data_IF_869689788440
#
_entry.id   IF_869689788440
#
_cell.length_a   1.000
_cell.length_b   1.000
_cell.length_c   1.000
_cell.angle_alpha   90.00
_cell.angle_beta   90.00
_cell.angle_gamma   90.00
#
_symmetry.space_group_name_H-M   'P 1'
#
loop_
_entity.id
_entity.type
_entity.pdbx_description
1 polymer ?
#
# COMPACT_ATOMS: atom_id res chain seq x y z
N UNK A 1 21.16 -55.90 -47.74
CA UNK A 1 21.77 -55.63 -48.70
C UNK A 1 22.74 -54.22 -47.86
N UNK A 2 23.77 -54.10 -47.08
CA UNK A 2 25.19 -54.90 -47.56
C UNK A 2 25.51 -53.50 -48.48
N UNK A 3 26.35 -52.45 -48.47
CA UNK A 3 27.96 -52.77 -48.81
C UNK A 3 27.99 -50.86 -47.92
N UNK A 4 29.32 -50.32 -46.52
CA UNK A 4 29.83 -50.78 -46.46
C UNK A 4 31.58 -49.76 -47.52
N UNK A 5 31.74 -48.86 -46.93
CA UNK A 5 33.67 -48.35 -46.68
C UNK A 5 33.42 -47.16 -47.46
N UNK A 6 34.94 -46.51 -47.40
CA UNK A 6 35.74 -46.64 -46.09
C UNK A 6 36.41 -45.10 -46.35
N UNK A 7 37.51 -44.98 -45.06
CA UNK A 7 38.02 -43.78 -44.55
C UNK A 7 38.57 -43.26 -45.54
N UNK A 8 39.07 -41.99 -45.35
CA UNK A 8 40.51 -41.56 -45.75
C UNK A 8 40.88 -40.31 -44.69
N UNK A 9 41.65 -40.16 -44.10
CA UNK A 9 42.25 -39.45 -43.11
C UNK A 9 43.11 -38.49 -44.17
N UNK A 10 43.30 -37.31 -44.10
CA UNK A 10 44.11 -36.24 -44.56
C UNK A 10 44.41 -34.70 -43.60
N UNK A 11 45.13 -34.80 -42.86
CA UNK A 11 45.30 -33.83 -41.98
C UNK A 11 45.94 -32.80 -43.11
N UNK A 12 45.77 -31.88 -42.60
CA UNK A 12 45.88 -30.15 -43.46
C UNK A 12 45.46 -29.02 -42.13
N UNK A 13 46.80 -28.68 -41.42
CA UNK A 13 47.15 -26.89 -41.40
C UNK A 13 46.77 -26.24 -40.65
N UNK A 14 46.66 -25.64 -39.53
CA UNK A 14 46.32 -24.68 -38.98
C UNK A 14 46.23 -23.55 -39.78
N UNK A 15 45.38 -22.74 -39.44
CA UNK A 15 45.20 -20.95 -39.75
C UNK A 15 44.56 -20.90 -38.86
N UNK A 16 45.29 -19.92 -38.17
CA UNK A 16 44.42 -19.42 -37.21
C UNK A 16 43.86 -17.80 -37.80
N UNK A 17 42.21 -17.92 -37.40
CA UNK A 17 41.24 -17.05 -37.80
C UNK A 17 40.56 -16.83 -36.67
N UNK A 18 41.10 -15.92 -36.16
CA UNK A 18 40.18 -14.86 -34.93
C UNK A 18 38.58 -14.77 -35.32
N UNK A 19 38.08 -15.47 -34.92
CA UNK A 19 36.26 -15.02 -35.11
C UNK A 19 36.40 -13.89 -33.57
N UNK A 20 36.32 -12.98 -34.01
CA UNK A 20 35.14 -12.50 -32.82
C UNK A 20 34.04 -12.74 -32.38
N UNK A 21 33.79 -13.40 -32.26
CA UNK A 21 32.73 -14.09 -31.00
C UNK A 21 31.93 -12.56 -30.50
N UNK A 22 30.87 -11.65 -31.35
CA UNK A 22 30.20 -11.29 -30.28
C UNK A 22 29.36 -11.33 -29.67
N UNK A 23 29.47 -11.41 -28.67
CA UNK A 23 28.86 -11.97 -27.71
C UNK A 23 27.73 -10.86 -27.33
N UNK A 24 27.07 -11.05 -28.06
CA UNK A 24 25.67 -10.33 -27.80
C UNK A 24 25.61 -10.13 -26.12
N UNK A 25 25.84 -9.70 -25.30
CA UNK A 25 25.39 -9.27 -24.42
C UNK A 25 23.78 -8.80 -24.54
N UNK A 26 23.05 -9.72 -24.29
CA UNK A 26 21.56 -9.08 -23.94
C UNK A 26 21.46 -9.03 -22.77
N UNK A 27 22.08 -7.76 -22.23
CA UNK A 27 21.79 -6.97 -20.58
C UNK A 27 20.41 -7.35 -20.71
N UNK A 28 20.18 -8.54 -20.29
CA UNK A 28 18.78 -8.51 -18.91
C UNK A 28 19.09 -7.66 -18.64
N UNK A 29 18.26 -6.44 -18.17
CA UNK A 29 17.44 -5.36 -17.86
C UNK A 29 16.33 -6.49 -17.07
N UNK A 30 16.88 -6.71 -15.86
CA UNK A 30 15.59 -7.14 -14.80
C UNK A 30 15.27 -5.93 -14.55
N UNK A 31 14.08 -6.05 -14.73
CA UNK A 31 13.14 -4.80 -13.89
C UNK A 31 13.66 -4.77 -12.61
N UNK A 32 14.60 -3.51 -12.53
CA UNK A 32 15.04 -3.35 -11.13
C UNK A 32 13.70 -3.38 -9.94
N UNK A 33 13.57 -4.07 -9.82
CA UNK A 33 12.72 -4.23 -8.55
C UNK A 33 13.22 -3.00 -7.51
N UNK A 34 12.64 -1.75 -7.07
CA UNK A 34 13.04 -0.84 -6.49
C UNK A 34 12.80 -1.47 -5.16
N UNK A 35 14.65 -2.11 -4.58
CA UNK A 35 14.74 -2.81 -3.68
C UNK A 35 14.73 -1.58 -2.68
N UNK A 36 13.39 -2.40 -1.76
CA UNK A 36 13.12 -1.65 -0.47
C UNK A 36 14.65 -0.97 0.10
N UNK A 37 14.29 0.39 0.09
CA UNK A 37 15.85 1.03 1.00
C UNK A 37 15.51 0.59 2.23
N UNK A 38 16.77 0.46 2.76
CA UNK A 38 16.91 -0.01 4.61
C UNK A 38 16.76 1.11 4.68
N UNK A 39 15.59 1.28 5.59
CA UNK A 39 15.38 2.67 6.55
C UNK A 39 15.81 2.04 7.72
N UNK A 40 16.84 2.98 8.23
CA UNK A 40 17.33 2.57 9.57
C UNK A 40 16.35 3.53 10.17
N UNK A 41 15.95 3.12 11.59
CA UNK A 41 15.04 3.68 12.64
C UNK A 41 15.57 5.41 12.81
N UNK A 42 14.52 6.45 12.80
CA UNK A 42 14.95 7.43 13.14
C UNK A 42 14.88 7.68 14.48
N UNK A 43 16.01 8.08 15.24
CA UNK A 43 15.73 7.91 16.91
C UNK A 43 15.86 8.97 16.97
N UNK A 44 15.32 10.14 16.47
CA UNK A 44 15.33 11.84 16.70
C UNK A 44 14.03 12.06 16.18
N UNK A 45 13.45 13.21 17.36
CA UNK A 45 12.55 13.69 16.90
C UNK A 45 12.56 14.24 15.88
N UNK A 46 11.87 14.66 15.04
CA UNK A 46 11.95 15.20 13.54
C UNK A 46 12.21 16.40 13.11
N UNK A 47 13.12 16.82 13.15
CA UNK A 47 13.56 18.72 12.71
C UNK A 47 13.55 19.04 10.85
N UNK A 48 12.54 17.70 10.47
CA UNK A 48 12.27 18.20 8.96
C UNK A 48 11.38 19.20 8.63
N UNK A 49 10.68 19.27 9.92
CA UNK A 49 9.59 20.76 10.03
C UNK A 49 10.37 21.93 10.60
N UNK A 50 11.79 22.01 11.03
CA UNK A 50 12.14 23.03 10.92
C UNK A 50 12.65 24.05 9.86
N UNK A 51 12.77 23.27 8.90
CA UNK A 51 12.95 24.23 7.49
C UNK A 51 11.57 23.53 6.22
N UNK A 52 11.05 22.35 6.37
CA UNK A 52 9.99 22.23 5.57
C UNK A 52 8.39 21.88 6.41
N UNK A 53 8.43 23.22 7.51
CA UNK A 53 7.03 23.39 8.44
C UNK A 53 6.03 23.50 7.56
N UNK A 54 5.68 24.00 6.33
CA UNK A 54 4.41 24.18 5.98
C UNK A 54 4.36 22.56 5.38
N UNK A 55 5.31 21.72 4.96
CA UNK A 55 4.81 20.42 4.30
C UNK A 55 4.59 19.38 5.58
N UNK A 56 5.25 19.69 6.32
CA UNK A 56 5.27 19.31 7.69
C UNK A 56 4.11 18.64 8.28
N UNK A 57 3.73 20.31 8.70
CA UNK A 57 1.99 20.29 8.82
C UNK A 57 1.02 19.55 7.99
N UNK A 58 0.63 20.07 6.97
CA UNK A 58 -0.21 19.53 5.85
C UNK A 58 0.53 18.08 6.09
N UNK A 59 1.24 17.26 6.16
CA UNK A 59 1.64 15.97 6.18
C UNK A 59 0.95 15.43 7.73
N UNK A 60 0.90 16.10 8.60
CA UNK A 60 0.62 15.89 10.44
C UNK A 60 -1.05 15.39 10.11
N UNK A 61 -1.64 15.60 8.66
CA UNK A 61 -3.29 15.13 8.82
C UNK A 61 -3.31 14.65 7.33
N UNK A 62 -2.23 13.75 6.95
CA UNK A 62 -2.18 12.69 6.05
C UNK A 62 -2.46 11.33 6.36
N UNK A 63 -3.30 10.85 5.71
CA UNK A 63 -3.48 9.18 6.31
C UNK A 63 -2.82 8.21 6.49
N UNK A 64 -1.50 8.64 5.69
CA UNK A 64 -0.11 7.70 5.31
C UNK A 64 0.37 8.13 7.10
N UNK A 65 0.43 9.35 7.61
CA UNK A 65 1.27 9.76 8.54
C UNK A 65 0.28 8.48 9.96
N UNK A 66 -0.57 8.59 9.38
CA UNK A 66 -1.89 7.67 10.97
C UNK A 66 -2.00 6.29 10.42
N UNK A 67 -1.35 5.13 9.35
CA UNK A 67 -1.55 4.99 8.72
C UNK A 67 -1.88 3.45 10.36
N UNK A 68 -0.88 3.52 11.33
CA UNK A 68 -0.66 3.00 12.36
C UNK A 68 -0.44 4.17 13.74
N UNK A 69 -1.25 4.03 14.67
CA UNK A 69 -1.18 4.75 15.97
C UNK A 69 -1.05 3.82 16.98
N UNK A 70 -0.34 4.79 17.94
CA UNK A 70 0.44 3.77 18.95
C UNK A 70 -1.15 3.79 20.49
N UNK A 71 -1.24 2.98 21.27
CA UNK A 71 -2.33 3.31 22.18
C UNK A 71 -1.90 4.05 23.05
N UNK A 72 -2.88 4.65 23.06
CA UNK A 72 -3.14 6.32 23.68
C UNK A 72 -3.06 7.47 22.95
N UNK A 73 -3.25 7.30 21.88
CA UNK A 73 -2.77 8.35 20.59
C UNK A 73 -4.01 8.11 19.58
N UNK A 74 -4.61 7.48 19.47
CA UNK A 74 -5.62 6.85 18.43
C UNK A 74 -7.01 7.92 18.83
N UNK A 75 -7.63 8.80 18.22
CA UNK A 75 -8.49 9.40 18.43
C UNK A 75 -9.61 9.05 18.46
N UNK A 76 -9.76 7.81 17.39
CA UNK A 76 -11.33 6.88 17.75
C UNK A 76 -11.28 5.92 19.02
N UNK A 77 -10.52 5.69 19.58
CA UNK A 77 -10.45 4.73 20.79
C UNK A 77 -10.83 5.74 21.73
N UNK A 78 -10.30 6.69 21.65
CA UNK A 78 -10.95 8.15 23.23
C UNK A 78 -12.24 8.36 23.26
N UNK A 79 -12.43 8.39 22.11
CA UNK A 79 -13.81 9.41 21.74
C UNK A 79 -14.96 8.46 21.83
N UNK A 80 -14.26 7.10 21.89
CA UNK A 80 -15.54 5.48 22.07
C UNK A 80 -15.09 5.01 22.88
N UNK A 81 -14.95 4.97 24.55
CA UNK A 81 -14.05 4.89 25.12
C UNK A 81 -14.45 3.28 25.71
N UNK A 82 -15.76 2.87 25.30
CA UNK A 82 -16.40 1.84 25.48
C UNK A 82 -17.32 1.09 24.43
N UNK A 83 -16.90 -0.14 23.37
CA UNK A 83 -17.15 -0.29 22.87
C UNK A 83 -17.76 -2.04 22.74
N UNK A 84 -18.79 -2.38 22.36
CA UNK A 84 -19.04 -3.43 22.77
C UNK A 84 -19.78 -4.55 21.52
N UNK A 85 -19.95 -5.80 21.22
CA UNK A 85 -20.23 -6.26 20.81
C UNK A 85 -20.65 -7.94 20.65
N UNK A 86 -22.01 -8.59 20.27
CA UNK A 86 -21.74 -10.12 20.40
C UNK A 86 -21.68 -10.74 18.80
N UNK A 87 -20.81 -11.48 18.80
CA UNK A 87 -20.69 -12.24 17.45
C UNK A 87 -20.08 -13.68 17.59
N UNK A 88 -20.62 -14.73 17.12
CA UNK A 88 -20.70 -15.72 17.20
C UNK A 88 -20.93 -16.73 18.25
N UNK A 89 -21.57 -16.32 19.48
CA UNK A 89 -22.01 -16.85 21.08
C UNK A 89 -20.49 -16.18 21.41
N UNK A 90 -19.87 -14.90 21.14
CA UNK A 90 -18.57 -14.43 21.52
C UNK A 90 -18.83 -13.10 22.10
N UNK A 91 -19.01 -12.16 23.23
CA UNK A 91 -18.88 -11.07 23.94
C UNK A 91 -17.23 -10.58 23.66
N UNK A 92 -17.32 -9.12 22.61
CA UNK A 92 -16.36 -8.44 22.42
C UNK A 92 -16.24 -7.27 22.68
N UNK A 93 -15.25 -6.86 23.81
CA UNK A 93 -15.61 -5.36 24.53
C UNK A 93 -14.13 -4.79 24.68
N UNK A 94 -14.17 -3.26 24.25
CA UNK A 94 -12.96 -2.43 23.94
C UNK A 94 -13.33 -1.25 24.83
N UNK A 95 -12.39 -1.37 26.15
CA UNK A 95 -12.34 -0.52 27.01
C UNK A 95 -10.94 0.41 27.04
N UNK A 96 -11.81 1.88 27.24
CA UNK A 96 -10.23 3.14 26.97
C UNK A 96 -10.59 3.57 28.07
N UNK A 97 -9.37 3.59 28.97
CA UNK A 97 -8.88 4.48 30.26
C UNK A 97 -7.66 4.77 30.40
N UNK A 98 -7.99 6.34 30.69
CA UNK A 98 -6.18 6.68 30.91
C UNK A 98 -5.39 6.75 29.65
N UNK A 99 -5.72 6.97 28.55
CA UNK A 99 -5.28 6.40 27.17
C UNK A 99 -4.99 5.20 26.81
N UNK A 100 -5.22 4.53 27.46
CA UNK A 100 -5.08 2.77 27.56
C UNK A 100 -5.97 1.88 26.91
N UNK A 101 -5.94 0.95 26.34
CA UNK A 101 -7.07 0.38 25.38
C UNK A 101 -6.77 -1.45 25.94
N UNK A 102 -8.03 -1.83 26.34
CA UNK A 102 -7.79 -2.92 26.05
C UNK A 102 -8.93 -4.27 25.76
N UNK A 103 -8.26 -5.10 24.67
CA UNK A 103 -9.50 -5.94 24.02
C UNK A 103 -9.81 -7.31 25.04
N UNK A 104 -11.29 -7.54 24.96
CA UNK A 104 -11.78 -8.89 25.72
C UNK A 104 -12.50 -9.50 25.21
N UNK A 105 -12.50 -10.52 24.61
CA UNK A 105 -13.56 -11.64 24.48
C UNK A 105 -13.76 -12.32 25.72
N UNK A 106 -15.18 -12.57 25.70
CA UNK A 106 -15.68 -13.15 26.43
C UNK A 106 -16.61 -15.11 25.72
N UNK A 107 -17.11 -15.58 26.19
CA UNK A 107 -18.29 -16.99 26.09
C UNK A 107 -18.86 -16.74 26.98
N UNK A 108 -18.91 -16.57 28.12
CA UNK A 108 -20.15 -16.04 29.43
C UNK A 108 -19.96 -17.10 30.46
N UNK A 109 -18.65 -18.36 30.04
CA UNK A 109 -18.05 -19.49 31.36
C UNK A 109 -16.57 -18.18 31.47
N UNK A 110 -15.77 -17.94 30.52
CA UNK A 110 -14.53 -17.45 30.71
C UNK A 110 -14.31 -16.21 29.91
N UNK A 111 -13.44 -15.46 30.37
CA UNK A 111 -12.97 -14.52 29.33
C UNK A 111 -11.08 -14.08 29.23
N UNK A 112 -10.96 -13.66 28.02
CA UNK A 112 -9.51 -13.17 27.97
C UNK A 112 -9.59 -11.53 27.73
N UNK A 113 -8.68 -11.31 28.06
CA UNK A 113 -8.35 -9.93 28.23
C UNK A 113 -6.53 -9.88 28.10
N UNK A 114 -6.74 -8.70 26.71
CA UNK A 114 -5.73 -8.14 26.17
C UNK A 114 -4.82 -6.68 26.20
N UNK A 115 -3.86 -5.92 26.22
CA UNK A 115 -3.75 -4.94 26.01
C UNK A 115 -4.01 -4.47 24.11
N UNK A 116 -4.51 -3.61 24.14
CA UNK A 116 -4.59 -2.89 22.44
C UNK A 116 -3.04 -2.32 22.47
N UNK A 117 -2.54 -2.64 21.64
CA UNK A 117 -0.49 -2.41 21.57
C UNK A 117 -0.35 -1.24 20.32
N UNK A 118 -0.84 -1.65 18.97
CA UNK A 118 -0.74 -0.99 17.71
C UNK A 118 -2.27 -1.30 17.20
N UNK A 119 -2.62 -0.29 16.36
CA UNK A 119 -3.77 -0.01 16.20
C UNK A 119 -3.63 0.24 14.35
N UNK A 120 -3.74 -0.33 13.77
CA UNK A 120 -3.70 -0.14 12.14
C UNK A 120 -5.10 0.13 11.42
N UNK A 121 -4.75 1.08 10.68
CA UNK A 121 -5.74 1.92 9.78
C UNK A 121 -6.49 2.56 10.58
N UNK A 122 -7.61 3.39 9.53
CA UNK A 122 -8.34 4.96 9.69
C UNK A 122 -9.68 4.09 9.22
N UNK A 123 -10.09 3.66 7.90
CA UNK A 123 -11.25 2.90 7.94
C UNK A 123 -12.11 2.30 8.17
N UNK A 124 -11.37 1.48 8.81
CA UNK A 124 -11.57 0.08 9.86
C UNK A 124 -10.10 0.17 10.85
N UNK A 125 -10.00 0.42 11.80
CA UNK A 125 -9.28 -0.22 13.13
C UNK A 125 -9.24 -1.61 13.39
N UNK A 126 -7.88 -2.52 12.66
CA UNK A 126 -7.57 -3.41 13.57
C UNK A 126 -6.64 -3.41 14.76
N UNK A 127 -6.51 -4.40 15.49
CA UNK A 127 -5.52 -4.00 16.18
C UNK A 127 -4.56 -5.48 16.08
N UNK A 128 -3.65 -5.50 16.65
CA UNK A 128 -2.76 -6.52 16.75
C UNK A 128 -2.12 -6.91 18.43
N UNK A 129 -2.56 -8.10 18.89
CA UNK A 129 -2.26 -7.95 20.21
C UNK A 129 -1.07 -8.96 20.37
N UNK A 130 -0.52 -8.90 21.78
CA UNK A 130 0.84 -9.94 21.98
C UNK A 130 0.40 -11.14 22.95
N UNK A 131 0.16 -12.52 22.63
CA UNK A 131 0.09 -12.88 23.58
C UNK A 131 1.08 -14.06 23.83
N UNK A 132 1.97 -14.62 24.91
CA UNK A 132 3.05 -15.60 24.64
C UNK A 132 3.89 -15.25 24.09
N UNK A 133 4.56 -14.37 23.30
CA UNK A 133 5.28 -13.80 22.57
C UNK A 133 4.79 -13.59 21.12
N UNK A 134 3.62 -14.23 20.90
CA UNK A 134 2.98 -14.09 19.24
C UNK A 134 2.00 -13.01 19.37
N UNK A 135 2.02 -12.71 18.20
CA UNK A 135 1.32 -11.85 17.64
C UNK A 135 0.12 -12.28 17.14
N UNK A 136 -1.19 -11.18 17.07
CA UNK A 136 -2.19 -12.25 16.76
C UNK A 136 -3.10 -10.85 15.85
N UNK A 137 -3.75 -11.02 15.04
CA UNK A 137 -4.94 -10.09 14.60
C UNK A 137 -6.13 -10.28 15.09
N UNK A 138 -6.90 -9.21 15.71
CA UNK A 138 -7.83 -9.29 16.64
C UNK A 138 -9.17 -9.33 15.41
N UNK A 139 -9.90 -10.40 16.02
CA UNK A 139 -10.89 -10.93 15.38
C UNK A 139 -12.09 -10.05 14.73
N UNK A 140 -12.55 -9.00 15.59
CA UNK A 140 -13.22 -8.17 15.05
C UNK A 140 -12.35 -6.59 15.43
N UNK A 141 -13.05 -5.58 14.45
CA UNK A 141 -12.07 -4.40 14.12
C UNK A 141 -13.37 -3.30 14.56
N UNK A 142 -12.74 -2.09 14.50
CA UNK A 142 -13.64 -1.17 15.11
C UNK A 142 -13.57 -0.11 13.60
N UNK A 143 -15.06 0.23 13.35
CA UNK A 143 -15.40 0.69 11.95
C UNK A 143 -16.10 1.91 11.92
N UNK A 144 -15.64 2.77 11.88
CA UNK A 144 -16.02 4.03 12.13
C UNK A 144 -17.33 4.14 11.57
N UNK A 145 -17.50 4.14 10.33
CA UNK A 145 -18.81 4.13 9.74
C UNK A 145 -19.75 3.50 9.81
N UNK A 146 -19.86 2.15 10.60
CA UNK A 146 -20.71 1.62 11.02
C UNK A 146 -20.97 1.90 12.84
N UNK A 147 -19.70 2.64 13.45
CA UNK A 147 -19.53 3.64 14.70
C UNK A 147 -19.65 1.96 16.04
N UNK A 148 -18.83 1.12 14.98
CA UNK A 148 -19.26 -0.39 15.86
C UNK A 148 -18.40 -1.17 15.34
N UNK A 149 -18.12 -2.27 16.53
CA UNK A 149 -17.31 -3.70 16.22
C UNK A 149 -17.95 -4.66 15.28
N UNK A 150 -17.27 -5.05 14.33
CA UNK A 150 -17.71 -5.73 13.45
C UNK A 150 -16.44 -7.19 12.88
N UNK A 151 -16.58 -8.39 12.58
CA UNK A 151 -15.71 -8.99 12.30
C UNK A 151 -14.51 -8.50 11.03
N UNK A 152 -13.02 -8.59 11.66
CA UNK A 152 -12.07 -8.23 10.70
C UNK A 152 -11.92 -8.44 9.17
N UNK A 153 -11.55 -7.50 8.30
CA UNK A 153 -11.81 -7.70 7.16
C UNK A 153 -10.93 -8.90 6.60
N UNK A 154 -11.45 -9.85 5.99
CA UNK A 154 -10.91 -11.02 5.35
C UNK A 154 -11.16 -12.28 6.44
N UNK A 155 -11.43 -11.95 7.58
CA UNK A 155 -11.61 -12.83 8.70
C UNK A 155 -13.19 -13.34 8.74
N UNK A 156 -13.87 -13.44 7.89
CA UNK A 156 -15.56 -13.25 7.77
C UNK A 156 -15.86 -15.00 7.82
N UNK A 157 -14.89 -15.76 7.34
CA UNK A 157 -15.19 -17.28 7.24
C UNK A 157 -14.71 -18.16 8.60
N UNK A 158 -14.20 -17.25 9.83
CA UNK A 158 -13.35 -18.27 10.88
C UNK A 158 -14.35 -18.17 11.83
N UNK A 159 -14.61 -19.42 11.80
CA UNK A 159 -15.46 -20.41 13.37
C UNK A 159 -14.82 -20.49 14.38
N UNK A 160 -14.51 -19.44 15.61
CA UNK A 160 -13.99 -19.52 16.44
C UNK A 160 -14.73 -20.93 17.80
N UNK A 161 -13.44 -21.72 18.60
CA UNK A 161 -14.10 -22.82 19.17
C UNK A 161 -13.45 -22.81 20.44
N UNK A 162 -13.05 -21.49 20.72
CA UNK A 162 -12.18 -21.35 21.67
C UNK A 162 -12.28 -20.04 22.15
N UNK A 163 -11.54 -19.26 23.42
CA UNK A 163 -11.40 -17.72 23.64
C UNK A 163 -10.08 -17.33 22.76
N UNK A 164 -9.29 -18.28 22.73
CA UNK A 164 -7.88 -17.59 21.90
C UNK A 164 -8.55 -17.98 20.46
N UNK A 165 -8.83 -18.45 19.88
CA UNK A 165 -9.49 -18.43 18.03
C UNK A 165 -9.87 -17.15 18.33
N UNK A 166 -11.13 -17.10 19.44
CA UNK A 166 -12.16 -15.96 19.26
C UNK A 166 -11.51 -14.48 19.37
N UNK A 167 -10.37 -14.56 20.15
CA UNK A 167 -9.50 -13.50 20.18
C UNK A 167 -8.54 -12.91 19.08
N UNK A 168 -8.83 -13.76 17.93
CA UNK A 168 -8.27 -13.93 16.68
C UNK A 168 -6.80 -14.21 16.13
N UNK A 169 -6.76 -14.13 14.52
CA UNK A 169 -5.87 -15.19 14.20
C UNK A 169 -4.52 -14.49 14.74
N UNK A 170 -3.53 -15.89 14.70
CA UNK A 170 -2.00 -15.87 15.00
C UNK A 170 -1.11 -15.56 13.72
N UNK A 171 -0.68 -14.49 13.69
CA UNK A 171 0.06 -13.92 12.50
C UNK A 171 1.48 -14.39 12.79
N UNK A 172 1.91 -15.44 11.24
CA UNK A 172 3.26 -15.73 10.89
C UNK A 172 3.99 -14.54 11.26
N UNK A 173 5.55 -14.61 11.56
CA UNK A 173 6.11 -13.38 11.38
C UNK A 173 6.54 -13.05 9.91
N UNK A 174 6.39 -13.53 9.14
CA UNK A 174 6.85 -12.81 7.90
C UNK A 174 5.26 -12.06 7.71
N UNK A 175 3.97 -12.25 8.25
CA UNK A 175 2.95 -11.42 7.78
C UNK A 175 3.17 -10.43 9.00
N UNK A 176 3.20 -10.30 10.30
CA UNK A 176 3.61 -9.62 11.37
C UNK A 176 4.43 -8.16 10.73
N UNK A 177 5.70 -8.62 10.14
CA UNK A 177 6.71 -7.76 9.56
C UNK A 177 6.52 -6.96 8.33
N UNK A 178 5.23 -7.74 7.54
CA UNK A 178 4.31 -7.44 6.46
C UNK A 178 3.47 -5.92 6.64
N UNK A 179 2.63 -6.09 8.24
CA UNK A 179 1.53 -5.12 8.96
C UNK A 179 3.13 -4.16 9.34
N UNK A 180 3.54 -4.40 9.89
CA UNK A 180 4.47 -2.78 10.35
C UNK A 180 5.09 -2.17 9.34
N UNK A 181 5.47 -2.97 8.28
CA UNK A 181 6.30 -2.12 7.53
C UNK A 181 5.31 -1.50 6.13
N UNK A 182 4.17 -2.14 6.21
CA UNK A 182 2.80 -1.03 5.29
C UNK A 182 2.44 0.09 6.16
N UNK A 183 2.74 -0.15 7.87
CA UNK A 183 1.84 0.53 8.65
C UNK A 183 2.69 1.74 9.73
N UNK A 184 4.09 1.27 9.72
CA UNK A 184 5.25 1.84 10.33
C UNK A 184 6.53 2.32 9.65
N UNK A 185 7.13 3.02 10.04
CA UNK A 185 8.42 3.48 9.76
C UNK A 185 9.36 2.83 10.66
N UNK A 186 10.80 2.16 9.82
CA UNK A 186 11.99 2.03 10.77
C UNK A 186 11.96 0.35 10.98
N UNK A 187 11.18 -0.37 10.20
CA UNK A 187 10.82 -1.80 9.79
C UNK A 187 12.08 -2.31 8.41
N UNK A 188 12.95 -2.59 8.99
CA UNK A 188 14.31 -3.04 7.71
C UNK A 188 13.82 -4.72 7.44
N UNK A 189 14.06 -4.96 6.09
CA UNK A 189 13.46 -5.86 5.39
C UNK A 189 14.69 -7.01 6.12
N UNK A 190 14.46 -8.58 6.24
CA UNK A 190 15.42 -9.20 6.77
C UNK A 190 16.19 -9.22 7.76
N UNK A 191 15.82 -7.97 8.69
CA UNK A 191 15.79 -8.06 9.83
C UNK A 191 14.77 -8.63 10.93
N UNK A 192 14.90 -8.81 12.24
CA UNK A 192 14.19 -9.26 13.08
C UNK A 192 13.20 -8.01 13.56
N UNK A 193 11.59 -8.14 13.56
CA UNK A 193 11.16 -7.34 13.64
C UNK A 193 11.23 -6.73 15.20
N UNK A 194 11.15 -5.54 15.65
CA UNK A 194 11.51 -5.51 17.27
C UNK A 194 10.28 -4.28 17.23
N UNK A 195 8.83 -4.62 17.48
CA UNK A 195 7.88 -3.79 17.66
C UNK A 195 8.38 -2.36 18.09
N UNK A 196 9.12 -2.39 19.36
CA UNK A 196 9.28 -1.20 20.16
C UNK A 196 9.98 -0.02 19.60
N UNK A 197 10.85 -0.66 18.15
CA UNK A 197 11.47 -0.10 17.70
C UNK A 197 11.12 0.86 16.32
N UNK A 198 9.73 0.98 16.02
CA UNK A 198 9.00 1.12 15.02
C UNK A 198 8.39 2.05 15.70
N UNK A 199 8.48 3.12 14.33
CA UNK A 199 7.86 4.05 14.58
C UNK A 199 6.53 3.86 13.96
N UNK A 200 5.11 4.32 14.46
CA UNK A 200 4.10 4.39 14.51
C UNK A 200 3.61 5.11 13.25
N UNK A 201 3.15 4.95 12.08
CA UNK A 201 2.78 5.80 10.78
C UNK A 201 3.90 6.04 10.11
N UNK A 202 3.94 6.22 8.82
CA UNK A 202 4.98 6.46 8.12
C UNK A 202 5.45 8.14 8.03
N UNK A 203 6.89 8.04 8.28
CA UNK A 203 7.73 9.26 8.44
C UNK A 203 7.91 9.69 6.69
N UNK A 204 9.22 10.80 6.93
CA UNK A 204 9.48 11.37 5.97
C UNK A 204 10.00 10.51 5.10
N UNK A 205 11.15 9.63 5.74
CA UNK A 205 12.13 9.13 5.75
C UNK A 205 11.69 7.90 4.57
N UNK A 206 10.54 7.33 4.90
CA UNK A 206 9.92 6.54 4.32
C UNK A 206 9.78 6.51 2.66
N UNK A 207 9.47 7.82 2.31
CA UNK A 207 9.22 8.20 0.81
C UNK A 207 10.01 8.93 0.08
N UNK A 208 11.32 10.23 1.44
CA UNK A 208 12.51 10.36 0.79
C UNK A 208 14.03 9.97 1.37
N UNK A 209 14.25 8.68 1.14
CA UNK A 209 14.81 7.95 1.38
C UNK A 209 16.50 9.26 1.37
N UNK A 210 17.50 9.00 2.32
CA UNK A 210 18.54 10.24 2.15
C UNK A 210 18.32 11.24 2.96
N UNK A 211 16.86 11.17 3.33
CA UNK A 211 16.61 12.29 4.26
C UNK A 211 17.45 12.66 5.42
N UNK A 212 18.04 11.58 5.87
CA UNK A 212 18.86 12.10 7.26
C UNK A 212 20.21 12.48 6.54
N UNK A 213 21.11 12.11 5.70
CA UNK A 213 22.73 12.76 5.51
C UNK A 213 21.89 14.51 4.88
N UNK A 214 20.91 14.42 3.53
CA UNK A 214 20.40 15.72 4.12
C UNK A 214 20.18 16.35 4.94
N UNK A 215 19.57 16.35 6.64
CA UNK A 215 19.39 16.84 7.62
C UNK A 215 20.49 16.86 7.75
N UNK A 216 21.36 16.13 8.51
CA UNK A 216 22.79 15.95 8.88
C UNK A 216 23.64 17.30 8.20
N UNK A 217 23.67 17.30 6.80
CA UNK A 217 24.62 18.17 5.72
C UNK A 217 23.75 19.84 5.93
N UNK A 218 22.90 19.88 5.76
CA UNK A 218 21.80 20.68 6.07
C UNK A 218 21.65 21.62 7.64
N UNK A 219 22.66 21.14 8.55
CA UNK A 219 22.81 21.74 10.26
C UNK A 219 24.08 22.09 9.69
N UNK A 220 25.03 22.26 8.91
CA UNK A 220 26.30 22.16 8.61
C UNK A 220 26.33 23.04 7.22
N UNK A 221 25.08 24.15 6.65
CA UNK A 221 25.15 24.87 5.88
C UNK A 221 25.24 24.08 4.62
N UNK A 222 25.73 22.87 4.59
CA UNK A 222 25.70 21.95 3.35
C UNK A 222 24.83 21.45 2.27
N UNK A 223 24.14 22.35 1.64
CA UNK A 223 22.70 21.56 1.22
C UNK A 223 22.94 20.87 -0.28
N UNK A 224 24.38 20.29 -0.41
CA UNK A 224 24.26 19.61 -2.15
C UNK A 224 23.94 18.10 -1.42
N UNK A 225 23.83 17.16 -0.72
CA UNK A 225 22.70 16.31 -0.72
C UNK A 225 21.71 16.34 -0.56
N UNK A 226 20.59 16.10 -1.31
CA UNK A 226 19.14 15.55 -1.55
C UNK A 226 18.19 14.72 -1.55
N UNK A 227 17.32 14.29 -0.57
CA UNK A 227 16.84 13.04 -1.03
C UNK A 227 16.12 13.02 -1.85
N UNK A 228 15.76 11.13 -2.05
CA UNK A 228 15.72 10.82 -3.23
C UNK A 228 13.62 11.80 -3.67
N UNK A 229 14.08 11.98 -4.75
CA UNK A 229 13.05 12.81 -5.43
C UNK A 229 11.76 11.31 -6.37
N UNK A 230 10.46 11.50 -5.70
CA UNK A 230 9.78 10.98 -6.54
C UNK A 230 9.55 11.38 -8.16
N UNK A 231 9.46 12.52 -8.17
CA UNK A 231 9.09 13.61 -9.67
C UNK A 231 9.97 13.31 -10.77
N UNK A 232 11.04 12.39 -10.16
CA UNK A 232 11.93 11.64 -11.71
C UNK A 232 11.41 10.15 -11.77
N UNK A 233 10.46 9.48 -11.22
CA UNK A 233 9.97 8.58 -11.69
C UNK A 233 8.80 8.59 -12.58
N UNK A 234 8.65 7.68 -13.88
CA UNK A 234 7.73 7.57 -14.57
C UNK A 234 6.33 6.99 -13.90
N UNK A 235 5.38 6.61 -14.43
CA UNK A 235 3.96 5.80 -13.48
C UNK A 235 4.10 4.83 -13.63
N UNK A 236 4.56 3.73 -13.98
CA UNK A 236 4.78 2.50 -13.85
C UNK A 236 5.92 2.32 -12.17
N UNK A 237 6.98 3.35 -12.68
CA UNK A 237 7.90 2.83 -11.27
C UNK A 237 7.35 4.05 -9.90
N UNK A 238 5.92 5.01 -10.24
CA UNK A 238 5.33 5.68 -9.19
C UNK A 238 4.68 4.33 -8.59
N UNK A 239 4.18 3.81 -9.49
CA UNK A 239 2.67 2.42 -8.81
C UNK A 239 3.81 1.55 -8.61
N UNK A 240 4.40 1.21 -8.66
CA UNK A 240 5.61 0.35 -8.06
C UNK A 240 6.03 0.65 -6.64
N UNK A 241 6.24 1.76 -6.85
CA UNK A 241 6.78 2.78 -5.05
C UNK A 241 5.72 2.67 -4.32
N UNK A 242 4.19 2.97 -4.65
CA UNK A 242 3.14 3.02 -4.25
C UNK A 242 2.71 1.73 -3.38
N UNK A 243 2.95 0.94 -4.45
CA UNK A 243 2.02 -0.28 -4.49
C UNK A 243 3.41 -1.41 -3.50
N UNK A 244 4.01 -1.00 -3.01
CA UNK A 244 4.47 -1.72 -1.68
C UNK A 244 3.86 -1.60 -0.71
N UNK A 245 3.05 -0.96 -0.42
CA UNK A 245 2.11 -0.75 -0.02
C UNK A 245 0.52 -1.09 0.09
N UNK A 246 -0.06 -0.69 -1.34
CA UNK A 246 -1.04 -0.56 -1.96
C UNK A 246 -1.11 -1.37 -2.91
N UNK A 247 -0.29 -2.39 -3.01
CA UNK A 247 -0.40 -3.53 -3.56
C UNK A 247 0.19 -3.48 -5.54
N UNK A 248 1.41 -3.65 -6.00
CA UNK A 248 1.51 -4.03 -7.58
C UNK A 248 0.58 -4.95 -7.63
N UNK A 249 0.57 -4.51 -9.46
CA UNK A 249 -0.01 -5.47 -10.38
C UNK A 249 0.99 -6.76 -10.35
N UNK A 250 2.11 -6.82 -10.32
CA UNK A 250 2.96 -8.07 -10.39
C UNK A 250 1.94 -8.94 -8.58
N UNK A 251 1.62 -8.26 -7.95
CA UNK A 251 1.65 -8.64 -6.48
C UNK A 251 0.23 -9.76 -6.30
N UNK A 252 -0.71 -8.53 -7.30
CA UNK A 252 -1.98 -9.39 -7.42
C UNK A 252 -1.73 -10.52 -8.44
N UNK A 253 -1.50 -10.18 -9.59
CA UNK A 253 -0.68 -11.39 -10.36
C UNK A 253 -0.45 -12.84 -9.57
N UNK A 254 0.44 -12.54 -9.39
CA UNK A 254 1.63 -13.19 -8.86
C UNK A 254 0.22 -14.33 -7.48
N UNK A 255 -0.14 -13.89 -6.69
CA UNK A 255 -1.10 -14.49 -5.53
C UNK A 255 -2.72 -14.88 -6.32
N UNK A 256 -3.01 -14.54 -7.52
CA UNK A 256 -4.27 -15.07 -8.04
C UNK A 256 -5.13 -14.09 -7.12
N UNK A 257 -5.10 -13.35 -6.93
CA UNK A 257 -6.45 -12.54 -6.33
C UNK A 257 -7.61 -11.84 -7.16
N UNK A 258 -8.60 -12.29 -6.48
CA UNK A 258 -9.55 -11.90 -7.90
C UNK A 258 -10.64 -11.30 -6.78
N UNK A 259 -11.63 -10.41 -7.15
CA UNK A 259 -12.84 -9.62 -6.59
C UNK A 259 -12.94 -8.45 -6.21
N UNK A 260 -14.15 -8.19 -5.12
CA UNK A 260 -14.27 -6.88 -5.32
C UNK A 260 -13.63 -6.46 -3.80
N UNK A 261 -13.04 -7.05 -3.27
CA UNK A 261 -12.19 -7.09 -1.98
C UNK A 261 -10.76 -6.42 -2.21
N UNK A 262 -10.70 -6.21 -3.88
CA UNK A 262 -9.41 -5.93 -4.24
C UNK A 262 -9.20 -4.34 -4.65
N UNK A 263 -10.16 -4.08 -4.83
CA UNK A 263 -11.01 -2.46 -5.02
C UNK A 263 -9.70 -1.26 -4.09
N UNK A 264 -9.24 -1.89 -3.15
CA UNK A 264 -8.51 -1.06 -2.40
C UNK A 264 -7.01 -1.32 -2.30
N UNK A 265 -6.61 -1.93 -3.89
CA UNK A 265 -5.42 -1.93 -4.13
C UNK A 265 -5.25 -1.21 -5.80
N UNK A 266 -5.03 -0.13 -5.82
CA UNK A 266 -5.47 1.00 -6.37
C UNK A 266 -3.95 1.28 -7.42
N UNK A 267 -2.71 0.60 -6.64
CA UNK A 267 -1.90 0.52 -8.40
C UNK A 267 -2.00 -0.19 -9.43
N UNK A 268 -2.65 -1.33 -8.96
CA UNK A 268 -3.24 -2.71 -9.88
C UNK A 268 -4.61 -2.26 -10.33
N UNK A 269 -5.34 -1.71 -10.03
CA UNK A 269 -6.50 -0.98 -10.72
C UNK A 269 -6.36 0.08 -11.30
N UNK A 270 -5.10 1.01 -11.48
CA UNK A 270 -5.09 2.43 -12.35
C UNK A 270 -3.96 1.53 -13.76
N UNK A 271 -3.55 0.41 -13.40
CA UNK A 271 -2.72 -0.04 -14.34
C UNK A 271 -3.80 -0.86 -15.01
N UNK A 272 -4.48 -0.82 -15.16
CA UNK A 272 -5.84 -2.00 -16.10
C UNK A 272 -6.56 -0.56 -17.07
N UNK A 273 -6.38 0.49 -16.96
CA UNK A 273 -6.81 1.84 -17.37
C UNK A 273 -6.41 1.81 -18.74
N UNK A 274 -7.45 1.78 -19.42
CA UNK A 274 -6.62 2.31 -21.22
C UNK A 274 -6.08 3.74 -21.32
N UNK A 275 -6.20 4.30 -20.09
CA UNK A 275 -5.05 5.57 -20.85
C UNK A 275 -4.11 5.29 -19.61
N UNK A 276 -3.80 4.40 -18.89
CA UNK A 276 -2.20 4.48 -18.58
C UNK A 276 -1.58 3.88 -19.13
N UNK A 277 -0.61 4.86 -18.95
CA UNK A 277 1.13 4.41 -19.85
C UNK A 277 1.92 4.49 -19.02
N UNK A 278 2.65 3.40 -18.75
CA UNK A 278 3.57 3.00 -17.79
C UNK A 278 4.81 4.88 -17.58
N UNK A 279 5.64 4.86 -19.43
CA UNK A 279 6.34 6.17 -18.99
C UNK A 279 5.54 7.22 -19.36
N UNK A 280 4.35 7.48 -19.31
CA UNK A 280 3.71 8.54 -19.62
C UNK A 280 3.35 9.25 -17.26
N UNK A 281 4.22 10.47 -17.51
CA UNK A 281 3.57 10.24 -15.54
C UNK A 281 2.61 11.25 -15.20
N UNK A 282 1.81 11.60 -16.45
CA UNK A 282 0.45 11.90 -15.97
C UNK A 282 -0.76 11.70 -15.69
N UNK A 283 -0.41 10.25 -15.94
CA UNK A 283 -1.65 9.19 -15.01
C UNK A 283 -0.80 8.59 -14.67
N UNK A 284 -0.66 8.53 -13.18
CA UNK A 284 0.09 7.95 -11.99
C UNK A 284 -0.62 8.54 -10.81
N UNK A 285 -0.47 8.07 -9.58
CA UNK A 285 -0.48 8.51 -7.91
C UNK A 285 -0.35 9.82 -7.89
N UNK A 286 0.81 10.45 -8.33
CA UNK A 286 1.09 11.62 -7.82
C UNK A 286 0.91 13.07 -8.50
N UNK A 287 -0.19 12.35 -10.05
CA UNK A 287 -0.74 13.31 -11.16
C UNK A 287 -1.72 13.63 -10.46
N UNK A 288 -2.37 12.92 -9.43
CA UNK A 288 -3.62 13.25 -9.00
C UNK A 288 -3.96 13.51 -7.60
N UNK A 289 -2.73 12.59 -6.60
CA UNK A 289 -2.84 12.75 -5.45
C UNK A 289 -1.23 13.71 -4.91
N UNK A 290 -1.94 14.23 -3.79
CA UNK A 290 -0.71 15.30 -2.79
C UNK A 290 -0.32 14.13 -2.02
N UNK A 291 0.88 13.32 -1.72
CA UNK A 291 0.96 12.53 -0.87
C UNK A 291 1.22 13.13 0.71
N UNK A 292 1.17 14.57 0.99
CA UNK A 292 1.48 15.12 2.07
C UNK A 292 0.21 15.64 2.30
N UNK A 293 -1.15 15.27 2.19
CA UNK A 293 -2.05 15.62 2.63
C UNK A 293 -3.22 15.26 2.47
N UNK A 294 -4.82 15.53 3.39
CA UNK A 294 -5.64 14.05 2.83
C UNK A 294 -5.97 14.24 1.74
N UNK A 295 -6.67 12.93 1.23
CA UNK A 295 -7.25 12.67 0.18
C UNK A 295 -8.41 13.91 -0.47
N UNK A 296 -8.35 14.61 -1.09
CA UNK A 296 -8.96 15.37 -1.46
C UNK A 296 -10.95 14.40 -2.05
N UNK A 297 -11.96 14.52 -1.69
CA UNK A 297 -13.19 13.21 -1.88
C UNK A 297 -14.17 13.76 -2.50
N UNK A 298 -13.79 15.49 -2.89
CA UNK A 298 -15.05 16.00 -4.46
C UNK A 298 -14.36 15.61 -5.89
N UNK A 299 -15.46 15.02 -6.24
CA UNK A 299 -14.81 14.90 -8.01
C UNK A 299 -14.29 15.61 -8.63
N UNK A 300 -15.28 16.93 -8.71
CA UNK A 300 -14.87 18.10 -9.48
C UNK A 300 -13.15 18.67 -9.42
N UNK A 301 -12.99 18.45 -8.21
CA UNK A 301 -11.25 18.55 -7.99
C UNK A 301 -10.21 18.00 -8.61
N UNK A 302 -10.53 16.46 -9.89
CA UNK A 302 -9.95 15.91 -10.36
C UNK A 302 -10.05 16.36 -11.83
N UNK A 303 -10.95 16.97 -12.39
CA UNK A 303 -11.55 17.08 -13.36
C UNK A 303 -10.11 17.61 -14.23
N UNK A 304 -9.66 18.84 -13.51
CA UNK A 304 -8.74 19.39 -14.46
C UNK A 304 -7.39 18.49 -14.98
N UNK A 305 -7.68 17.07 -13.99
CA UNK A 305 -6.90 16.19 -14.82
C UNK A 305 -7.16 15.43 -15.92
N UNK A 306 -8.60 14.85 -16.04
CA UNK A 306 -9.29 14.17 -17.24
C UNK A 306 -8.92 15.05 -17.66
N UNK A 307 -9.61 16.45 -18.06
CA UNK A 307 -9.59 17.56 -19.30
C UNK A 307 -8.39 17.76 -19.53
N UNK A 308 -7.37 17.68 -19.23
CA UNK A 308 -6.38 17.45 -19.62
C UNK A 308 -5.81 16.84 -21.01
N UNK A 309 -6.41 15.78 -21.14
CA UNK A 309 -6.71 14.95 -22.48
C UNK A 309 -7.81 15.10 -23.35
N UNK A 310 -8.97 15.04 -22.29
CA UNK A 310 -10.39 15.20 -23.16
C UNK A 310 -10.92 16.14 -23.13
N UNK A 311 -10.89 16.94 -23.02
CA UNK A 311 -11.43 18.76 -23.42
C UNK A 311 -11.56 18.96 -24.71
N UNK A 312 -11.09 17.84 -25.46
CA UNK A 312 -11.71 18.10 -27.21
C UNK A 312 -10.57 19.01 -27.87
N UNK A 313 -10.02 19.37 -27.43
CA UNK A 313 -8.47 20.36 -28.09
C UNK A 313 -7.62 19.61 -28.73
N UNK A 314 -7.02 18.81 -29.62
CA UNK A 314 -6.36 18.07 -29.94
C UNK A 314 -4.81 18.84 -29.76
N UNK A 315 -4.07 18.87 -28.67
CA UNK A 315 -2.98 19.39 -28.69
C UNK A 315 -1.91 18.12 -28.77
N UNK A 316 -0.65 18.34 -29.34
CA UNK A 316 0.48 17.47 -29.25
C UNK A 316 0.83 16.36 -28.45
N UNK A 317 0.56 16.77 -27.04
CA UNK A 317 0.27 15.72 -25.70
C UNK A 317 -0.97 15.09 -25.69
N UNK A 318 -2.08 15.15 -27.23
CA UNK A 318 -2.88 14.62 -26.61
C UNK A 318 -2.93 12.91 -27.15
N UNK A 319 -3.36 12.13 -26.36
CA UNK A 319 -3.39 10.64 -26.73
C UNK A 319 -4.13 10.47 -27.94
N UNK A 320 -3.87 9.84 -28.75
CA UNK A 320 -4.42 9.50 -30.14
C UNK A 320 -5.82 9.26 -29.97
N UNK A 321 -6.25 8.08 -28.99
CA UNK A 321 -7.54 7.83 -28.53
C UNK A 321 -8.08 8.48 -27.31
N UNK A 322 -7.87 9.57 -26.90
CA UNK A 322 -8.32 10.36 -26.12
C UNK A 322 -9.61 11.14 -26.95
N UNK A 323 -10.85 10.46 -26.56
CA UNK A 323 -12.30 11.37 -26.84
C UNK A 323 -12.60 12.37 -25.71
N UNK A 324 -13.59 13.26 -26.42
CA UNK A 324 -14.47 13.91 -25.71
C UNK A 324 -15.79 12.96 -24.83
N UNK A 325 -15.64 13.47 -23.44
CA UNK A 325 -17.41 12.58 -22.73
C UNK A 325 -18.25 13.46 -23.77
N UNK A 326 -19.73 12.79 -24.30
CA UNK A 326 -20.86 13.14 -24.83
C UNK A 326 -21.18 13.51 -23.54
N UNK A 327 -21.54 13.09 -22.54
CA UNK A 327 -22.48 12.95 -21.51
C UNK A 327 -22.24 14.41 -20.78
N UNK A 328 -20.78 14.75 -19.86
CA UNK A 328 -20.85 15.42 -19.01
C UNK A 328 -19.32 16.31 -19.48
N UNK A 329 -18.60 17.36 -18.78
CA UNK A 329 -17.59 18.04 -18.86
C UNK A 329 -17.23 18.22 -17.50
N UNK A 330 -17.98 17.25 -16.07
CA UNK A 330 -17.32 17.59 -15.10
C UNK A 330 -17.86 16.79 -13.86
N UNK A 331 -17.32 15.84 -12.87
CA UNK A 331 -17.39 15.39 -11.81
C UNK A 331 -17.24 14.04 -12.74
N UNK A 332 -16.11 14.19 -13.79
CA UNK A 332 -15.51 12.64 -14.28
C UNK A 332 -15.45 11.16 -13.43
N UNK A 333 -14.56 11.50 -12.17
CA UNK A 333 -14.45 10.57 -11.65
C UNK A 333 -15.65 9.92 -11.22
N UNK A 334 -16.60 10.65 -10.62
CA UNK A 334 -18.38 9.56 -10.34
C UNK A 334 -18.82 8.98 -11.00
N UNK A 335 -18.62 9.10 -12.22
CA UNK A 335 -18.74 8.14 -13.61
C UNK A 335 -18.24 6.75 -14.17
N UNK A 336 -16.39 7.81 -14.10
CA UNK A 336 -15.58 6.98 -14.25
C UNK A 336 -14.65 5.70 -13.04
N UNK A 337 -15.33 6.12 -12.00
CA UNK A 337 -14.57 6.33 -10.89
C UNK A 337 -15.53 5.53 -9.95
N UNK A 338 -16.26 4.33 -10.04
CA UNK A 338 -16.96 3.89 -9.23
C UNK A 338 -17.13 3.96 -7.81
N UNK A 339 -17.83 3.88 -6.59
CA UNK A 339 -18.04 3.75 -5.41
C UNK A 339 -17.86 2.10 -5.66
N UNK A 340 -17.26 0.87 -4.79
CA UNK A 340 -17.48 0.02 -5.03
C UNK A 340 -17.45 -0.36 -3.36
N UNK A 341 -18.12 -1.21 -2.73
CA UNK A 341 -18.18 -1.84 -1.34
C UNK A 341 -16.82 -2.79 -0.85
N UNK A 342 -16.61 -2.62 0.17
CA UNK A 342 -15.65 -3.43 0.53
C UNK A 342 -16.03 -4.66 1.40
N UNK A 343 -16.12 -6.18 1.10
CA UNK A 343 -16.47 -7.17 1.42
C UNK A 343 -16.43 -6.82 2.84
N UNK A 344 -17.24 -6.72 3.72
CA UNK A 344 -17.18 -6.90 5.14
C UNK A 344 -16.54 -5.87 6.00
N UNK A 345 -15.71 -4.69 4.80
CA UNK A 345 -15.25 -3.09 5.47
C UNK A 345 -15.84 -2.13 6.15
N UNK A 346 -17.82 -2.39 5.95
CA UNK A 346 -18.36 -1.50 6.32
C UNK A 346 -17.53 -0.05 5.65
N UNK A 347 -17.19 -0.02 4.53
CA UNK A 347 -16.61 0.80 3.71
C UNK A 347 -16.63 0.91 2.06
N UNK A 348 -16.89 2.21 1.02
CA UNK A 348 -16.85 2.24 0.18
C UNK A 348 -15.44 2.69 -0.24
N UNK A 349 -14.78 2.05 -1.55
CA UNK A 349 -13.63 2.74 -1.88
C UNK A 349 -13.90 3.16 -3.73
N UNK A 350 -13.23 3.57 -4.10
CA UNK A 350 -12.86 4.53 -5.69
C UNK A 350 -12.40 3.71 -5.89
N UNK A 351 -13.28 2.49 -7.12
CA UNK A 351 -12.33 1.83 -7.76
C UNK A 351 -11.64 2.60 -9.30
N UNK A 352 -9.93 2.36 -8.85
CA UNK A 352 -8.80 2.96 -9.59
C UNK A 352 -8.96 2.69 -11.02
N UNK A 353 -9.82 1.67 -11.46
CA UNK A 353 -10.57 1.18 -12.71
C UNK A 353 -10.60 2.03 -13.54
N UNK A 354 -9.75 3.23 -14.51
CA UNK A 354 -10.99 4.19 -15.07
C UNK A 354 -10.94 3.81 -16.36
N UNK A 355 -12.55 3.62 -16.31
CA UNK A 355 -13.67 3.34 -17.56
C UNK A 355 -14.79 4.29 -17.75
N UNK A 356 -15.37 3.51 -18.98
CA UNK A 356 -16.74 3.54 -19.20
C UNK A 356 -17.58 2.91 -18.08
N UNK A 357 -18.19 3.18 -16.98
CA UNK A 357 -19.02 2.08 -16.75
C UNK A 357 -20.90 2.08 -17.07
N UNK A 358 -21.25 1.28 -17.15
CA UNK A 358 -22.86 1.02 -17.29
C UNK A 358 -23.53 0.18 -16.29
N UNK A 359 -24.74 0.64 -16.24
CA UNK A 359 -25.55 0.57 -15.32
C UNK A 359 -25.81 -0.67 -15.64
N UNK A 360 -25.43 -1.64 -13.70
CA UNK A 360 -25.54 -3.52 -13.72
C UNK A 360 -24.13 -3.82 -13.90
N UNK A 361 -23.19 -3.50 -14.32
CA UNK A 361 -22.11 -4.32 -15.16
C UNK A 361 -21.57 -5.20 -13.64
N UNK A 362 -21.23 -6.29 -13.67
CA UNK A 362 -20.29 -6.82 -12.05
C UNK A 362 -18.92 -6.66 -12.34
N UNK A 363 -18.39 -6.52 -10.64
CA UNK A 363 -17.26 -5.64 -10.37
C UNK A 363 -16.15 -6.76 -11.05
N UNK A 364 -15.59 -5.57 -12.81
CA UNK A 364 -14.57 -6.43 -13.19
C UNK A 364 -13.07 -6.89 -12.52
N UNK A 365 -12.87 -8.04 -13.09
CA UNK A 365 -11.67 -8.80 -12.94
C UNK A 365 -10.27 -7.94 -13.23
#
# INVERSE_FOLDING_TARGET
MIWQNSARLKTIIASASTAAALLCAWSLSAPRVAVAQHFKPSAAPVTCATCHNGVATSYATAPMRHAMEPQGADPAMNAHPDLTAQIGGYTYTVKTRNGQSTYTVSDGTGALTLPIQWIFGQHSQTWVLEKDGHYYESLVSYFPRANGLAITPGDQKITPHNLTEAMGRRLPIWETRTCFNCHGSGVTPGEKLVPAKVTPGLDCERCHAGSRQHMADAVQENFKSLPKSLKRLDSEQISDFCGQCHRTWDTVMRNKWHGPAFVRFQPYRLEISKCFIGNDPRISCLACHNPHQPVNHTAISYDVKCLACHAGAKTASTPPNAKTCPVAKENCTSCHMPKVDLPGGHAQFTDHYIRVVHAGEPYPE
#
